data_IF_733016460099
#
_entry.id   IF_733016460099
#
_cell.length_a   1.000
_cell.length_b   1.000
_cell.length_c   1.000
_cell.angle_alpha   90.00
_cell.angle_beta   90.00
_cell.angle_gamma   90.00
#
_symmetry.space_group_name_H-M   'P 1'
#
loop_
_entity.id
_entity.type
_entity.pdbx_description
1 polymer ?
#
# COMPACT_ATOMS: atom_id res chain seq x y z
N UNK A 1 16.30 -16.43 -33.37
CA UNK A 1 17.12 -16.98 -32.49
C UNK A 1 16.41 -16.02 -31.20
N UNK A 2 15.71 -16.75 -30.04
CA UNK A 2 15.40 -16.67 -29.33
C UNK A 2 16.34 -17.63 -27.85
N UNK A 3 16.79 -16.33 -27.05
CA UNK A 3 17.20 -17.26 -26.11
C UNK A 3 16.93 -16.88 -25.10
N UNK A 4 16.33 -17.56 -24.17
CA UNK A 4 15.61 -17.87 -22.76
C UNK A 4 16.51 -17.99 -21.72
N UNK A 5 15.92 -16.53 -21.14
CA UNK A 5 16.81 -16.74 -19.99
C UNK A 5 16.14 -17.52 -18.41
N UNK A 6 16.70 -18.89 -18.06
CA UNK A 6 16.53 -19.66 -17.39
C UNK A 6 16.48 -18.93 -15.85
N UNK A 7 15.09 -18.19 -15.20
CA UNK A 7 15.58 -17.87 -13.84
C UNK A 7 15.33 -19.22 -12.88
N UNK A 8 16.13 -19.54 -12.20
CA UNK A 8 16.18 -20.55 -11.42
C UNK A 8 15.67 -20.09 -10.23
N UNK A 9 13.75 -21.39 -9.88
CA UNK A 9 12.94 -21.30 -8.60
C UNK A 9 13.75 -21.79 -7.54
N UNK A 10 13.81 -20.86 -5.96
CA UNK A 10 14.41 -21.23 -5.50
C UNK A 10 12.74 -20.74 -4.40
N UNK A 11 12.09 -22.37 -3.99
CA UNK A 11 11.32 -22.61 -2.96
C UNK A 11 10.53 -21.42 -1.95
N UNK A 12 9.48 -20.47 -2.36
CA UNK A 12 8.03 -19.91 -1.91
C UNK A 12 7.86 -21.79 -1.06
N UNK A 13 7.37 -21.70 -0.37
CA UNK A 13 5.97 -22.76 0.37
C UNK A 13 4.91 -21.93 0.32
N UNK A 14 4.56 -21.61 -0.88
CA UNK A 14 3.07 -20.40 -1.16
C UNK A 14 2.11 -21.38 -0.22
N UNK A 15 1.60 -20.92 0.59
CA UNK A 15 0.55 -21.98 1.01
C UNK A 15 -0.67 -21.77 0.39
N UNK A 16 -1.59 -23.28 -0.13
CA UNK A 16 -2.32 -22.94 -0.53
C UNK A 16 -3.89 -22.54 -0.25
N UNK A 17 -3.87 -21.31 -0.49
CA UNK A 17 -5.73 -20.91 -0.44
C UNK A 17 -6.29 -21.26 -1.09
N UNK A 18 -7.14 -22.18 -0.38
CA UNK A 18 -8.01 -23.23 -1.91
C UNK A 18 -9.22 -22.04 -2.22
N UNK A 19 -9.23 -21.58 -3.21
CA UNK A 19 -9.93 -21.09 -4.01
C UNK A 19 -10.93 -21.60 -4.76
N UNK A 20 -12.28 -21.54 -4.36
CA UNK A 20 -13.71 -22.49 -5.50
C UNK A 20 -14.31 -21.57 -5.82
N UNK A 21 -14.94 -21.66 -7.10
CA UNK A 21 -15.99 -21.13 -7.71
C UNK A 21 -17.28 -21.68 -7.36
N UNK A 22 -18.11 -20.15 -7.49
CA UNK A 22 -19.25 -20.17 -6.78
C UNK A 22 -20.59 -20.91 -7.97
N UNK A 23 -20.35 -20.88 -8.75
CA UNK A 23 -21.08 -21.57 -10.19
C UNK A 23 -20.71 -22.89 -10.07
N UNK A 24 -19.60 -23.67 -10.28
CA UNK A 24 -19.44 -24.51 -10.61
C UNK A 24 -18.64 -25.18 -9.80
N UNK A 25 -18.48 -24.87 -8.42
CA UNK A 25 -17.85 -25.65 -7.32
C UNK A 25 -16.16 -26.10 -7.65
N UNK A 26 -15.85 -25.67 -8.59
CA UNK A 26 -14.39 -26.13 -9.22
C UNK A 26 -13.51 -25.53 -8.17
N UNK A 27 -11.78 -26.41 -7.87
CA UNK A 27 -11.17 -25.79 -6.88
C UNK A 27 -10.40 -25.25 -7.74
N UNK A 28 -10.03 -24.16 -7.83
CA UNK A 28 -9.13 -23.39 -8.86
C UNK A 28 -7.80 -23.38 -8.07
N UNK A 29 -6.89 -24.07 -8.70
CA UNK A 29 -5.51 -24.02 -8.24
C UNK A 29 -4.63 -23.41 -9.29
N UNK A 30 -4.23 -21.72 -8.42
CA UNK A 30 -3.50 -20.58 -9.12
C UNK A 30 -3.69 -19.50 -8.79
N UNK A 31 -2.83 -18.56 -9.63
CA UNK A 31 -2.61 -16.95 -9.27
C UNK A 31 -4.39 -17.03 -9.91
N UNK A 32 -4.62 -17.11 -11.10
CA UNK A 32 -5.82 -16.49 -11.83
C UNK A 32 -7.29 -16.44 -10.82
N UNK A 33 -7.73 -15.19 -11.08
CA UNK A 33 -8.53 -14.50 -10.39
C UNK A 33 -9.77 -14.69 -11.52
N UNK A 34 -9.82 -15.85 -12.40
CA UNK A 34 -11.25 -15.86 -13.53
C UNK A 34 -10.77 -17.83 -13.33
N UNK A 35 -12.21 -18.06 -13.21
CA UNK A 35 -12.47 -19.90 -13.42
C UNK A 35 -12.12 -20.11 -14.86
N UNK A 36 -11.05 -21.13 -15.62
CA UNK A 36 -11.24 -21.08 -16.45
C UNK A 36 -12.12 -21.80 -17.08
N UNK A 37 -12.90 -22.42 -16.10
CA UNK A 37 -14.34 -23.35 -16.88
C UNK A 37 -15.57 -22.70 -17.03
N UNK A 38 -15.98 -21.41 -16.61
CA UNK A 38 -17.20 -20.62 -16.53
C UNK A 38 -16.56 -19.03 -16.70
N UNK A 39 -15.23 -18.71 -16.75
CA UNK A 39 -15.10 -16.70 -17.32
C UNK A 39 -15.54 -16.33 -16.09
N UNK A 40 -15.82 -16.80 -14.94
CA UNK A 40 -16.60 -15.97 -13.75
C UNK A 40 -15.36 -15.42 -12.94
N UNK A 41 -15.70 -14.34 -12.34
CA UNK A 41 -14.07 -14.35 -11.36
C UNK A 41 -14.37 -15.05 -10.20
N UNK A 42 -13.29 -15.66 -9.47
CA UNK A 42 -13.43 -16.35 -8.28
C UNK A 42 -13.19 -15.24 -7.21
N UNK A 43 -14.67 -15.68 -5.78
CA UNK A 43 -14.30 -15.11 -4.70
C UNK A 43 -13.08 -15.41 -3.99
N UNK A 44 -12.24 -14.22 -4.09
CA UNK A 44 -11.52 -14.05 -2.94
C UNK A 44 -12.13 -14.68 -1.40
N UNK A 45 -11.10 -15.10 -0.25
CA UNK A 45 -11.81 -15.75 0.68
C UNK A 45 -12.22 -14.53 1.39
N UNK A 46 -12.85 -14.14 1.23
CA UNK A 46 -13.56 -12.51 1.67
C UNK A 46 -14.48 -12.75 2.93
N UNK A 47 -15.38 -14.14 2.10
CA UNK A 47 -16.43 -14.41 2.78
C UNK A 47 -16.44 -15.61 4.04
N UNK A 48 -15.13 -15.90 4.51
CA UNK A 48 -14.54 -16.35 6.01
C UNK A 48 -14.07 -15.58 7.36
N UNK A 49 -14.64 -14.01 6.71
CA UNK A 49 -14.75 -12.26 7.73
C UNK A 49 -15.75 -13.05 8.99
N UNK A 50 -16.72 -13.80 8.76
CA UNK A 50 -17.75 -14.27 9.45
C UNK A 50 -17.26 -14.54 11.11
N UNK A 51 -15.59 -15.22 11.32
CA UNK A 51 -15.54 -15.85 12.28
C UNK A 51 -13.94 -15.17 12.74
N UNK A 52 -13.39 -14.64 11.99
CA UNK A 52 -12.06 -13.89 11.81
C UNK A 52 -11.84 -12.53 13.20
N UNK A 53 -12.95 -12.31 13.14
CA UNK A 53 -12.95 -11.40 14.17
C UNK A 53 -12.28 -11.46 15.56
N UNK A 54 -11.89 -12.69 15.99
CA UNK A 54 -11.32 -13.41 17.77
C UNK A 54 -9.74 -13.23 16.71
N UNK A 55 -9.39 -13.51 15.54
CA UNK A 55 -7.79 -13.23 15.54
C UNK A 55 -6.84 -11.97 14.91
N UNK A 56 -6.24 -12.02 16.57
CA UNK A 56 -5.45 -10.65 16.26
C UNK A 56 -4.60 -10.73 15.17
N UNK A 57 -4.59 -10.25 14.29
CA UNK A 57 -3.99 -10.74 13.10
C UNK A 57 -3.29 -9.54 12.58
N UNK A 58 -3.98 -8.24 13.45
CA UNK A 58 -2.87 -7.08 13.62
C UNK A 58 -1.89 -6.88 14.48
N UNK A 59 -1.46 -7.75 15.30
CA UNK A 59 -0.67 -8.01 16.12
C UNK A 59 0.04 -8.88 15.59
N UNK A 60 -0.61 -10.15 14.84
CA UNK A 60 1.03 -11.23 14.02
C UNK A 60 1.32 -10.13 12.86
N UNK A 61 0.58 -9.26 12.50
CA UNK A 61 1.42 -8.50 10.92
C UNK A 61 2.53 -7.60 11.75
N UNK A 62 2.34 -7.03 13.00
CA UNK A 62 3.44 -6.16 13.67
C UNK A 62 4.48 -6.90 13.85
N UNK A 63 4.28 -8.15 14.36
CA UNK A 63 5.30 -9.08 14.86
C UNK A 63 6.05 -9.43 13.21
N UNK A 64 5.43 -9.43 12.31
CA UNK A 64 6.10 -10.10 10.96
C UNK A 64 6.69 -8.83 10.28
N UNK A 65 6.44 -7.45 11.19
CA UNK A 65 7.95 -6.61 10.49
C UNK A 65 9.17 -6.44 9.77
N UNK A 66 9.32 -6.42 8.82
CA UNK A 66 11.10 -7.17 8.56
C UNK A 66 11.73 -5.18 8.74
N UNK A 67 12.43 -5.82 9.39
CA UNK A 67 14.26 -5.03 10.02
C UNK A 67 13.88 -4.05 8.76
N UNK A 68 14.19 -2.53 9.31
CA UNK A 68 14.73 -1.09 7.61
C UNK A 68 16.34 -1.27 7.56
N UNK A 69 15.92 -1.64 6.33
CA UNK A 69 17.56 -1.51 5.57
C UNK A 69 18.27 -0.61 6.05
N UNK A 70 19.57 -0.70 6.02
CA UNK A 70 20.49 0.80 6.58
C UNK A 70 20.80 1.41 4.89
N UNK A 71 20.86 2.77 4.90
CA UNK A 71 21.33 2.90 3.54
C UNK A 71 22.50 2.98 3.60
N UNK A 72 23.73 2.87 1.93
CA UNK A 72 24.95 2.50 2.02
C UNK A 72 25.06 4.33 2.05
N UNK A 73 26.48 4.80 2.51
CA UNK A 73 26.90 6.23 2.73
C UNK A 73 26.55 6.66 0.86
N UNK A 74 26.35 7.89 0.30
CA UNK A 74 26.65 7.99 -0.55
C UNK A 74 28.64 8.41 -1.01
N UNK A 75 28.76 8.02 -2.24
CA UNK A 75 29.92 8.32 -2.76
C UNK A 75 30.78 9.30 -2.79
N UNK A 76 31.78 10.19 -3.08
CA UNK A 76 31.95 11.23 -2.86
C UNK A 76 32.02 11.60 -4.23
N UNK A 77 30.85 12.80 -4.44
CA UNK A 77 31.00 13.67 -5.47
C UNK A 77 32.35 13.95 -6.26
N UNK A 78 32.58 13.79 -8.03
CA UNK A 78 33.45 13.76 -8.48
C UNK A 78 33.65 15.97 -8.79
N UNK A 79 35.23 15.69 -8.42
CA UNK A 79 35.39 17.49 -8.60
C UNK A 79 35.34 18.26 -10.19
N UNK A 80 34.91 17.56 -11.12
CA UNK A 80 35.25 17.54 -12.48
C UNK A 80 33.93 18.08 -13.06
N UNK A 81 33.08 18.86 -13.17
CA UNK A 81 31.69 19.15 -13.73
C UNK A 81 31.80 18.40 -14.77
N UNK A 82 32.05 18.19 -15.98
CA UNK A 82 31.90 17.13 -16.82
C UNK A 82 31.61 15.89 -16.25
N UNK A 83 33.10 15.17 -15.51
CA UNK A 83 32.27 13.76 -14.53
C UNK A 83 31.25 13.85 -13.44
N UNK A 84 30.80 15.16 -13.30
CA UNK A 84 29.58 15.07 -12.39
C UNK A 84 28.10 14.55 -13.36
N UNK A 85 28.26 15.44 -14.35
CA UNK A 85 27.04 15.39 -15.96
C UNK A 85 27.25 14.04 -16.09
N UNK A 86 27.97 13.20 -16.42
CA UNK A 86 28.42 11.87 -16.90
C UNK A 86 27.69 10.84 -15.84
N UNK A 87 27.91 11.00 -14.63
CA UNK A 87 28.00 10.54 -13.78
C UNK A 87 26.12 11.16 -13.21
N UNK A 88 25.68 11.71 -13.18
CA UNK A 88 24.14 12.12 -12.94
C UNK A 88 23.14 10.88 -14.15
N UNK A 89 23.64 11.22 -15.17
CA UNK A 89 23.14 10.72 -16.82
C UNK A 89 23.16 9.14 -16.68
N UNK A 90 24.01 8.88 -15.99
CA UNK A 90 24.16 7.08 -15.85
C UNK A 90 23.34 7.19 -14.50
N UNK A 91 23.22 7.75 -13.41
CA UNK A 91 22.11 7.57 -12.56
C UNK A 91 20.69 7.75 -13.27
N UNK A 92 20.64 8.98 -13.77
CA UNK A 92 19.00 9.27 -14.43
C UNK A 92 18.59 7.78 -15.49
N UNK A 93 19.69 7.15 -15.78
CA UNK A 93 18.92 5.73 -16.45
C UNK A 93 18.67 4.38 -15.27
N UNK A 94 19.78 4.60 -14.71
CA UNK A 94 19.10 3.65 -13.64
C UNK A 94 17.83 4.03 -13.07
N UNK A 95 17.75 4.71 -12.41
CA UNK A 95 16.73 5.18 -11.76
C UNK A 95 15.20 5.44 -12.44
N UNK A 96 15.27 5.57 -13.60
CA UNK A 96 14.62 5.74 -14.74
C UNK A 96 13.49 4.46 -14.79
N UNK A 97 14.65 3.34 -14.70
CA UNK A 97 14.35 1.67 -14.89
C UNK A 97 13.63 0.90 -13.80
N UNK A 98 13.36 1.90 -12.54
CA UNK A 98 13.57 1.23 -12.00
C UNK A 98 12.44 2.49 -11.17
N UNK A 99 11.75 3.74 -11.66
CA UNK A 99 10.78 4.24 -11.57
C UNK A 99 9.30 3.87 -10.53
N UNK A 100 9.15 2.51 -10.78
CA UNK A 100 7.92 2.21 -10.25
C UNK A 100 8.12 2.07 -9.07
N UNK A 101 9.29 2.06 -8.66
CA UNK A 101 9.42 1.69 -7.54
C UNK A 101 8.82 2.90 -6.50
N UNK A 102 9.86 3.73 -6.60
CA UNK A 102 8.75 5.34 -6.46
C UNK A 102 7.49 5.67 -6.53
N UNK A 103 6.67 5.37 -6.98
CA UNK A 103 5.67 5.31 -7.91
C UNK A 103 4.61 4.50 -6.75
N UNK A 104 4.99 3.58 -6.28
CA UNK A 104 4.51 2.73 -5.56
C UNK A 104 5.11 2.79 -3.92
N UNK A 105 5.54 3.44 -3.67
CA UNK A 105 5.71 4.05 -2.44
C UNK A 105 5.04 5.73 -2.39
N UNK A 106 5.09 6.58 -3.26
CA UNK A 106 4.06 7.34 -3.16
C UNK A 106 2.58 7.21 -3.36
N UNK A 107 2.17 6.36 -3.96
CA UNK A 107 0.96 5.74 -4.11
C UNK A 107 0.36 5.21 -2.50
N UNK A 108 1.09 4.74 -2.00
CA UNK A 108 0.98 4.23 -0.43
C UNK A 108 0.79 5.27 0.38
N UNK A 109 1.60 6.02 0.22
CA UNK A 109 1.42 7.29 0.80
C UNK A 109 0.43 8.08 0.75
N UNK A 110 -0.11 8.40 -0.64
CA UNK A 110 -0.86 9.15 -0.81
C UNK A 110 -2.46 8.32 -0.37
N UNK A 111 -2.69 6.70 -0.36
CA UNK A 111 -3.56 5.78 0.23
C UNK A 111 -3.42 6.13 1.65
N UNK A 112 -2.63 6.05 2.68
CA UNK A 112 -2.34 6.39 3.75
C UNK A 112 -2.88 7.82 4.50
N UNK A 113 -2.46 8.76 3.71
CA UNK A 113 -3.27 9.80 3.68
C UNK A 113 -4.74 10.19 3.51
N UNK A 114 -5.50 9.10 2.69
CA UNK A 114 -6.83 9.21 2.73
C UNK A 114 -7.44 8.11 3.80
N UNK A 115 -6.29 7.34 4.60
CA UNK A 115 -7.27 6.55 5.58
C UNK A 115 -7.92 7.37 6.55
N UNK A 116 -9.47 7.41 6.70
CA UNK A 116 -10.03 8.22 7.66
C UNK A 116 -10.17 7.50 8.95
N UNK A 117 -10.11 7.68 10.12
CA UNK A 117 -10.80 7.02 11.29
C UNK A 117 -12.36 6.93 11.29
N UNK A 118 -12.99 5.85 11.75
CA UNK A 118 -14.99 5.51 12.03
C UNK A 118 -14.98 6.72 13.25
N UNK A 119 -15.57 7.71 12.08
CA UNK A 119 -16.07 9.26 13.48
C UNK A 119 -17.43 8.49 14.48
N UNK A 120 -17.73 8.14 15.63
CA UNK A 120 -18.46 7.72 16.51
C UNK A 120 -19.73 8.43 15.57
N UNK A 121 -19.87 10.32 15.67
CA UNK A 121 -21.05 10.91 15.54
C UNK A 121 -21.40 10.36 14.14
N UNK A 122 -20.81 10.51 13.01
CA UNK A 122 -21.22 9.66 11.80
C UNK A 122 -22.19 8.47 12.03
N UNK A 123 -21.43 7.26 12.81
CA UNK A 123 -21.93 6.11 12.85
C UNK A 123 -22.90 6.13 13.57
N UNK A 124 -23.53 7.15 14.44
CA UNK A 124 -24.78 7.25 15.18
C UNK A 124 -25.47 7.86 14.33
N UNK A 125 -25.45 8.88 13.21
CA UNK A 125 -26.49 9.38 12.34
C UNK A 125 -26.86 7.91 11.25
N UNK A 126 -25.62 7.26 10.75
CA UNK A 126 -25.59 6.13 9.56
C UNK A 126 -26.96 5.55 10.46
N UNK A 127 -26.35 5.10 11.70
CA UNK A 127 -27.09 3.71 12.42
C UNK A 127 -28.38 4.08 13.02
N UNK A 128 -28.62 5.54 13.07
CA UNK A 128 -29.87 6.01 13.48
C UNK A 128 -31.10 5.64 12.24
N UNK A 129 -30.63 6.14 10.98
CA UNK A 129 -31.12 6.09 9.62
C UNK A 129 -31.38 4.65 8.90
N UNK A 130 -30.37 3.57 9.44
CA UNK A 130 -30.58 2.09 9.39
C UNK A 130 -31.71 1.54 9.87
N UNK A 131 -31.74 2.21 11.35
CA UNK A 131 -32.68 1.65 12.57
C UNK A 131 -34.25 2.48 12.08
N UNK A 132 -34.21 3.30 11.44
CA UNK A 132 -35.44 3.82 11.66
C UNK A 132 -36.46 3.01 9.65
N UNK A 133 -35.03 3.29 8.97
CA UNK A 133 -35.52 2.29 7.87
C UNK A 133 -36.29 0.94 7.96
N UNK A 134 -35.69 0.19 8.82
CA UNK A 134 -35.98 -1.19 9.61
C UNK A 134 -37.19 -1.11 10.49
N UNK A 135 -37.25 0.02 11.29
CA UNK A 135 -38.28 0.14 12.69
C UNK A 135 -39.81 0.40 12.04
N UNK A 136 -39.42 1.75 11.11
CA UNK A 136 -41.03 2.37 10.82
C UNK A 136 -41.88 1.60 9.82
N UNK A 137 -41.19 1.05 8.88
CA UNK A 137 -42.10 -0.67 8.01
C UNK A 137 -42.46 -1.42 8.77
N UNK A 138 -42.18 -2.08 10.34
CA UNK A 138 -42.21 -2.87 10.99
C UNK A 138 -43.45 -2.26 12.44
N UNK A 139 -43.43 -0.74 12.59
CA UNK A 139 -44.21 -0.27 13.38
C UNK A 139 -45.62 -0.56 13.50
N UNK A 140 -46.28 -1.01 12.04
CA UNK A 140 -47.62 -0.82 11.97
C UNK A 140 -48.33 -2.48 13.06
N UNK A 141 -46.94 -3.86 12.38
CA UNK A 141 -47.55 -4.60 13.28
C UNK A 141 -46.68 -4.73 14.83
N UNK A 142 -46.78 -3.95 15.71
CA UNK A 142 -45.92 -4.06 16.68
C UNK A 142 -47.12 -3.69 17.25
N UNK A 143 -47.54 -4.50 18.50
CA UNK A 143 -49.16 -4.41 19.57
C UNK A 143 -49.16 -2.79 20.32
N UNK A 144 -47.66 -2.00 20.70
CA UNK A 144 -47.37 -1.04 21.18
C UNK A 144 -46.34 -0.41 20.13
N UNK A 145 -46.59 1.32 20.10
CA UNK A 145 -45.76 1.81 19.74
C UNK A 145 -44.27 2.38 20.46
N UNK A 146 -43.93 1.63 20.74
CA UNK A 146 -42.42 2.50 21.78
C UNK A 146 -41.18 2.46 21.03
N UNK A 147 -41.23 3.77 21.41
CA UNK A 147 -40.11 4.09 21.27
C UNK A 147 -38.48 3.53 21.41
N UNK A 148 -38.62 2.93 22.90
CA UNK A 148 -37.27 2.51 23.28
C UNK A 148 -37.13 1.11 22.30
N UNK A 149 -37.63 0.58 21.49
CA UNK A 149 -37.85 -0.24 21.02
C UNK A 149 -36.48 -0.03 19.46
N UNK A 150 -36.69 1.40 18.91
CA UNK A 150 -36.48 1.84 17.92
C UNK A 150 -35.10 2.36 18.80
N UNK A 151 -34.82 3.11 19.87
CA UNK A 151 -33.36 3.34 20.42
C UNK A 151 -32.57 2.17 20.86
N UNK A 152 -32.48 0.81 21.14
CA UNK A 152 -32.27 -0.31 21.68
C UNK A 152 -31.77 -0.62 19.93
N UNK A 153 -32.81 -1.12 19.09
CA UNK A 153 -32.51 -1.52 17.94
C UNK A 153 -31.06 -0.32 17.11
N UNK A 154 -31.09 1.21 17.35
CA UNK A 154 -30.34 1.84 16.68
C UNK A 154 -28.98 1.72 17.74
N UNK A 155 -29.06 1.51 19.19
CA UNK A 155 -27.73 1.83 19.30
C UNK A 155 -27.14 0.27 19.25
N UNK A 156 -27.45 -0.92 18.91
CA UNK A 156 -27.02 -2.16 18.63
C UNK A 156 -26.73 -2.22 17.76
N UNK A 157 -27.07 -1.31 16.20
CA UNK A 157 -26.99 -1.30 15.24
C UNK A 157 -25.62 -0.41 14.55
N UNK A 158 -25.74 0.85 15.64
CA UNK A 158 -24.51 1.78 15.52
C UNK A 158 -23.38 0.46 15.87
N UNK A 159 -23.33 0.53 17.46
CA UNK A 159 -22.37 -0.32 18.55
C UNK A 159 -21.50 -1.44 17.64
N UNK A 160 -22.39 -2.33 17.09
CA UNK A 160 -21.93 -3.32 16.02
C UNK A 160 -21.34 -3.10 15.11
N UNK A 161 -21.75 -1.64 14.14
CA UNK A 161 -21.35 -1.44 13.11
C UNK A 161 -19.84 -0.51 13.54
N UNK A 162 -20.12 0.38 14.45
CA UNK A 162 -18.63 1.11 14.98
C UNK A 162 -17.49 -0.02 14.99
N UNK A 163 -17.74 -0.88 15.94
CA UNK A 163 -16.89 -1.50 16.41
C UNK A 163 -16.38 -2.57 14.75
N UNK A 164 -16.85 -2.70 14.10
CA UNK A 164 -16.65 -3.40 12.93
C UNK A 164 -16.00 -2.99 12.23
N UNK A 165 -16.42 -1.50 12.10
CA UNK A 165 -15.41 -0.68 11.22
C UNK A 165 -14.10 -0.61 11.22
N UNK A 166 -14.32 -0.24 12.78
CA UNK A 166 -12.83 0.41 14.17
C UNK A 166 -11.93 -0.73 13.84
N UNK A 167 -12.21 -2.37 13.90
CA UNK A 167 -11.67 -3.17 13.49
C UNK A 167 -11.27 -3.64 11.85
N UNK A 168 -11.70 -3.29 11.05
CA UNK A 168 -11.39 -3.37 9.40
C UNK A 168 -10.45 -2.15 9.56
N UNK A 169 -10.62 -1.06 9.93
CA UNK A 169 -9.56 0.31 9.59
C UNK A 169 -8.27 -0.20 10.61
N UNK A 170 -8.50 -0.85 11.85
CA UNK A 170 -7.05 -1.27 12.52
C UNK A 170 -6.04 -2.39 11.80
N UNK A 171 -7.14 -3.17 11.03
CA UNK A 171 -6.63 -4.66 9.97
C UNK A 171 -5.87 -4.14 9.05
N UNK A 172 -6.89 -3.10 8.54
CA UNK A 172 -5.83 -2.60 6.99
C UNK A 172 -4.77 -1.59 7.19
N UNK A 173 -5.10 -0.84 8.80
CA UNK A 173 -3.59 0.03 8.48
C UNK A 173 -2.65 -1.26 9.08
N UNK A 174 -2.48 -1.92 9.92
CA UNK A 174 -1.62 -3.07 9.65
C UNK A 174 -0.76 -3.90 8.40
N UNK A 175 -1.86 -3.68 7.55
CA UNK A 175 -1.68 -4.25 6.73
C UNK A 175 -0.89 -3.20 6.04
N UNK A 176 -0.86 -2.02 5.36
CA UNK A 176 -0.70 -1.11 4.69
C UNK A 176 0.86 -0.70 5.54
N UNK A 177 1.11 -0.58 6.77
CA UNK A 177 2.39 -0.49 7.30
C UNK A 177 3.51 -1.51 7.09
N UNK A 178 2.84 -2.95 6.60
CA UNK A 178 4.09 -4.20 6.25
C UNK A 178 3.79 -3.46 4.88
N UNK A 179 2.86 -3.50 4.15
CA UNK A 179 3.20 -3.06 2.30
C UNK A 179 4.10 -1.92 2.13
N UNK A 180 4.24 -0.97 3.39
CA UNK A 180 4.76 0.24 3.37
C UNK A 180 6.44 0.02 3.72
N UNK A 181 6.43 -1.01 4.56
CA UNK A 181 7.78 -0.98 4.81
C UNK A 181 8.82 -2.31 4.17
N UNK A 182 8.13 -3.46 2.96
CA UNK A 182 8.18 -3.76 2.37
C UNK A 182 9.21 -2.67 0.64
N UNK A 183 7.82 -1.78 0.61
CA UNK A 183 8.25 -1.14 -0.69
C UNK A 183 9.57 0.38 -0.35
N UNK A 184 9.24 0.31 0.83
CA UNK A 184 10.60 1.26 1.33
C UNK A 184 11.78 0.90 1.47
N UNK A 185 11.96 -0.62 2.01
CA UNK A 185 13.32 -1.75 1.89
C UNK A 185 13.24 -2.12 0.58
N UNK A 186 12.66 -2.51 -0.74
CA UNK A 186 12.99 -2.32 -1.79
C UNK A 186 13.58 -1.32 -2.15
N UNK A 187 13.20 -0.49 -1.90
CA UNK A 187 13.98 0.84 -3.11
C UNK A 187 15.21 1.28 -2.23
N UNK A 188 15.32 1.03 -0.87
CA UNK A 188 16.95 0.92 -0.35
C UNK A 188 17.46 0.11 -0.52
N UNK A 189 17.19 -1.66 -1.23
CA UNK A 189 17.90 -2.37 -1.18
C UNK A 189 18.31 -1.38 -2.59
N UNK A 190 17.65 -1.92 -3.64
CA UNK A 190 17.83 -0.65 -4.59
C UNK A 190 18.72 0.17 -4.83
N UNK A 191 18.36 0.87 -4.24
CA UNK A 191 19.75 2.25 -3.99
C UNK A 191 21.38 1.81 -3.41
N UNK A 192 21.07 0.48 -2.33
CA UNK A 192 22.42 0.55 -2.19
C UNK A 192 22.92 -0.66 -3.36
N UNK A 193 22.58 -1.38 -4.17
CA UNK A 193 22.69 -1.78 -5.45
C UNK A 193 23.32 -1.35 -6.25
N UNK A 194 23.35 0.01 -6.41
CA UNK A 194 23.65 1.51 -7.47
C UNK A 194 25.32 1.52 -7.24
N UNK A 195 25.80 1.56 -8.24
CA UNK A 195 27.41 1.42 -8.42
C UNK A 195 28.01 2.92 -8.43
N UNK A 196 28.63 3.77 -7.24
CA UNK A 196 29.24 4.89 -7.32
C UNK A 196 28.26 6.01 -7.40
N UNK A 197 26.78 5.49 -6.84
CA UNK A 197 25.76 6.88 -6.53
C UNK A 197 26.50 7.57 -5.43
N UNK A 198 26.68 9.21 -5.68
CA UNK A 198 26.77 10.39 -5.44
C UNK A 198 25.47 10.56 -5.13
N UNK A 199 24.75 10.91 -5.21
CA UNK A 199 23.49 11.69 -4.70
C UNK A 199 22.84 10.76 -3.46
N UNK A 200 22.34 11.76 -2.29
CA UNK A 200 21.51 10.79 -1.56
C UNK A 200 19.73 10.51 -1.60
N UNK A 201 19.82 9.26 -1.37
CA UNK A 201 18.00 8.85 -1.92
C UNK A 201 16.77 9.56 -2.13
N UNK A 202 17.07 11.08 -1.21
CA UNK A 202 16.09 12.02 -1.45
C UNK A 202 15.89 12.54 -2.55
N UNK A 203 17.40 12.61 -3.51
CA UNK A 203 17.47 12.91 -4.49
C UNK A 203 17.51 12.32 -5.91
N UNK A 204 17.20 11.02 -5.47
CA UNK A 204 17.26 10.19 -6.81
C UNK A 204 16.36 10.18 -7.63
N UNK A 205 14.73 10.67 -7.19
CA UNK A 205 13.60 10.39 -8.32
C UNK A 205 14.44 11.16 -9.59
N UNK A 206 13.57 10.40 -10.34
CA UNK A 206 13.78 10.73 -11.96
C UNK A 206 13.41 12.29 -12.50
N UNK A 207 12.55 12.84 -12.15
CA UNK A 207 12.59 14.55 -12.19
C UNK A 207 13.41 15.41 -11.52
N UNK A 208 13.92 14.87 -10.38
CA UNK A 208 14.93 15.65 -9.54
C UNK A 208 16.45 16.18 -10.33
N UNK A 209 16.71 14.47 -10.69
CA UNK A 209 18.16 14.42 -11.49
C UNK A 209 18.03 15.08 -12.86
N UNK A 210 16.87 15.15 -13.47
CA UNK A 210 16.58 15.44 -14.53
C UNK A 210 16.85 17.14 -14.69
N UNK A 211 15.98 18.27 -13.69
CA UNK A 211 16.09 19.23 -12.98
C UNK A 211 17.97 19.91 -12.76
N UNK A 212 18.48 18.92 -12.29
CA UNK A 212 20.02 19.10 -11.90
C UNK A 212 21.19 18.82 -12.92
N UNK A 213 20.56 18.19 -13.69
CA UNK A 213 21.28 17.92 -15.09
C UNK A 213 21.12 19.24 -15.78
N UNK A 214 19.74 19.53 -15.72
CA UNK A 214 19.64 20.85 -16.98
C UNK A 214 20.22 22.12 -16.28
N UNK A 215 20.47 22.23 -15.12
CA UNK A 215 20.63 23.42 -14.00
C UNK A 215 22.39 23.72 -13.78
N UNK A 216 23.17 22.53 -14.31
CA UNK A 216 24.60 22.23 -14.74
C UNK A 216 24.85 22.49 -15.50
N UNK A 217 24.01 21.89 -16.82
CA UNK A 217 24.60 22.54 -18.03
C UNK A 217 24.33 24.30 -18.83
N UNK A 218 22.71 24.37 -18.14
CA UNK A 218 22.71 25.37 -18.41
C UNK A 218 23.69 26.70 -18.12
N UNK A 219 24.26 26.19 -16.33
CA UNK A 219 25.40 26.82 -15.93
C UNK A 219 24.86 27.71 -14.71
N UNK A 220 23.53 27.33 -14.49
CA UNK A 220 22.52 28.34 -12.94
C UNK A 220 23.41 27.56 -11.82
N UNK A 221 24.25 26.74 -11.73
CA UNK A 221 24.97 25.98 -10.41
C UNK A 221 26.36 25.49 -11.20
N UNK A 222 27.32 25.58 -10.26
CA UNK A 222 28.40 25.61 -10.52
C UNK A 222 28.86 23.83 -10.11
N UNK A 223 28.19 23.21 -9.37
CA UNK A 223 28.35 22.00 -8.73
C UNK A 223 27.01 21.43 -8.25
N UNK A 224 26.86 20.09 -8.27
CA UNK A 224 25.91 19.11 -7.30
C UNK A 224 25.94 19.11 -5.97
N UNK A 225 26.72 19.69 -5.33
CA UNK A 225 26.72 19.98 -4.26
C UNK A 225 26.29 21.54 -3.52
N UNK A 226 26.69 22.45 -4.32
CA UNK A 226 26.01 23.95 -4.19
C UNK A 226 24.50 23.99 -4.85
N UNK A 227 24.07 23.16 -5.74
CA UNK A 227 22.50 22.60 -6.21
C UNK A 227 21.69 22.20 -4.59
N UNK A 228 22.52 21.29 -4.22
CA UNK A 228 21.78 20.60 -3.07
C UNK A 228 21.19 21.30 -2.06
N UNK A 229 22.57 22.18 -1.66
CA UNK A 229 22.76 23.06 -0.44
C UNK A 229 21.29 24.33 -0.75
N UNK A 230 21.58 24.43 -2.10
CA UNK A 230 20.51 26.05 -2.13
C UNK A 230 19.25 25.34 -2.20
N UNK A 231 18.71 24.02 -2.78
CA UNK A 231 17.19 23.90 -2.09
C UNK A 231 17.00 22.56 -0.94
N UNK A 232 17.90 22.65 0.01
CA UNK A 232 17.53 21.94 0.97
C UNK A 232 17.13 23.27 2.48
N UNK A 233 17.59 24.16 1.48
CA UNK A 233 17.62 25.11 2.59
C UNK A 233 15.48 26.27 2.36
#
# INVERSE_FOLDING_TARGET
MAMYVKIRNKNLTVRRNNMICKECGAKIEGLTRICPHCGERALIDDELETWSFIADTAEKKRRAMPEEIVLNAPAPIPEERSAQIDGLERMRGYFVQHSNLYQVVEDLDYIESGMSRPSIGLWMLVGGLVAALVYFPLSPFLPNFIWAYYFVLWGVVTTIGYLRAGRRYEHRKAEYALLRRHAENDLRAMYNSCTDCFLPLAWTPPPRINRLIDALQSGETTSVRDYMEREAG
#
